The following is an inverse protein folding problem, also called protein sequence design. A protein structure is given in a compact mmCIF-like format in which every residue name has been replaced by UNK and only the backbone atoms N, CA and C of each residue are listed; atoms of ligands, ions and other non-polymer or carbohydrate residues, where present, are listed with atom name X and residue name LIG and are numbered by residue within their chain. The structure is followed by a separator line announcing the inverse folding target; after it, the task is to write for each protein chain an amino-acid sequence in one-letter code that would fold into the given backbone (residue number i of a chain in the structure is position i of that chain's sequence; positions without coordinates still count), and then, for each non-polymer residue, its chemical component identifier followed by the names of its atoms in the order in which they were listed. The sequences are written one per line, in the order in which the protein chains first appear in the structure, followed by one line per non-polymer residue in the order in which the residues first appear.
data_IF_265205119220
#
_entry.id   IF_265205119220
#
_cell.length_a   1.000
_cell.length_b   1.000
_cell.length_c   1.000
_cell.angle_alpha   90.00
_cell.angle_beta   90.00
_cell.angle_gamma   90.00
#
_symmetry.space_group_name_H-M   'P 1'
#
loop_
_entity.id
_entity.type
_entity.pdbx_description
1 polymer ?
#
# COMPACT_ATOMS: atom_id res chain seq x y z
N UNK A 1 -3.20 -34.12 8.17
CA UNK A 1 -2.52 -33.23 8.93
C UNK A 1 -2.18 -32.25 8.09
N UNK A 2 -1.71 -32.28 6.83
CA UNK A 2 -1.01 -31.67 5.75
C UNK A 2 -1.33 -30.37 5.30
N UNK A 3 -3.26 -30.62 5.05
CA UNK A 3 -3.58 -29.34 4.87
C UNK A 3 -3.66 -28.21 5.73
N UNK A 4 -3.81 -28.53 6.49
CA UNK A 4 -4.09 -27.38 8.34
C UNK A 4 -2.62 -26.95 8.10
N UNK A 5 -1.37 -27.16 8.34
CA UNK A 5 -0.22 -26.61 8.20
C UNK A 5 0.20 -25.83 6.73
N UNK A 6 0.07 -26.44 5.50
CA UNK A 6 -0.19 -25.49 4.74
C UNK A 6 -1.03 -23.98 4.53
N UNK A 7 -2.03 -24.43 5.32
CA UNK A 7 -3.14 -23.38 5.20
C UNK A 7 -2.40 -22.43 6.43
N UNK A 8 -1.58 -22.66 7.21
CA UNK A 8 -1.06 -21.72 8.20
C UNK A 8 0.12 -20.77 7.92
N UNK A 9 0.68 -21.89 6.96
CA UNK A 9 2.47 -21.19 5.81
C UNK A 9 1.50 -20.00 5.00
N UNK A 10 0.87 -20.55 4.21
CA UNK A 10 0.23 -19.33 2.92
C UNK A 10 -0.68 -18.26 3.93
N UNK A 11 -1.51 -18.43 5.20
CA UNK A 11 -1.90 -17.16 5.75
C UNK A 11 -0.69 -16.39 6.63
N UNK A 12 0.38 -16.78 7.12
CA UNK A 12 1.42 -16.01 7.63
C UNK A 12 2.16 -15.51 6.18
N UNK A 13 2.42 -16.15 5.04
CA UNK A 13 3.12 -15.81 3.40
C UNK A 13 2.39 -14.97 3.33
N UNK A 14 0.83 -14.68 2.99
CA UNK A 14 0.20 -13.67 2.69
C UNK A 14 0.46 -12.52 4.14
N UNK A 15 -0.02 -12.55 5.39
CA UNK A 15 0.08 -11.53 6.04
C UNK A 15 1.25 -11.09 6.14
N UNK A 16 2.69 -11.40 6.13
CA UNK A 16 3.37 -10.53 5.65
C UNK A 16 3.74 -9.66 4.85
N UNK A 17 3.03 -10.11 3.83
CA UNK A 17 2.85 -9.05 2.24
C UNK A 17 1.99 -8.42 2.22
N UNK A 18 0.87 -8.44 2.68
CA UNK A 18 -0.11 -7.74 2.27
C UNK A 18 -0.39 -6.49 2.46
N UNK A 19 0.19 -5.77 3.24
CA UNK A 19 0.36 -4.39 2.64
C UNK A 19 0.84 -3.49 1.93
N UNK A 20 2.30 -4.53 2.05
CA UNK A 20 3.17 -3.95 0.54
C UNK A 20 2.42 -4.52 -0.45
N UNK A 21 1.52 -5.49 -0.75
CA UNK A 21 0.57 -5.74 -1.63
C UNK A 21 -0.62 -4.41 -1.95
N UNK A 22 -1.22 -4.34 -1.07
CA UNK A 22 -2.33 -3.12 -1.40
C UNK A 22 -1.94 -1.65 -1.52
N UNK A 23 -0.46 -1.41 -0.34
CA UNK A 23 0.01 -0.30 -0.87
C UNK A 23 0.96 0.34 -2.67
N UNK A 24 1.44 -0.83 -3.01
CA UNK A 24 1.53 -1.19 -4.07
C UNK A 24 3.58 -0.30 -3.96
N UNK A 25 3.89 -0.66 -2.74
CA UNK A 25 4.97 0.34 -2.65
C UNK A 25 6.34 0.44 -3.39
N UNK A 26 6.44 1.35 -3.80
CA UNK A 26 7.74 1.31 -5.10
C UNK A 26 9.22 1.22 -4.63
N UNK A 27 9.50 1.02 -3.62
CA UNK A 27 10.79 0.96 -2.57
C UNK A 27 10.89 -0.82 -2.32
N UNK A 28 9.71 -1.75 -2.23
CA UNK A 28 9.70 -2.61 -2.57
C UNK A 28 8.99 -3.77 -3.29
N UNK A 29 9.22 -3.66 -4.22
CA UNK A 29 8.15 -4.66 -5.76
C UNK A 29 7.84 -5.88 -5.20
N UNK A 30 6.75 -6.40 -5.14
CA UNK A 30 6.27 -7.68 -5.30
C UNK A 30 6.95 -8.30 -6.75
N UNK A 31 7.69 -9.30 -6.52
CA UNK A 31 7.49 -10.49 -7.66
C UNK A 31 5.95 -10.70 -8.47
N UNK A 32 6.11 -11.07 -9.67
CA UNK A 32 4.91 -11.22 -9.96
C UNK A 32 4.45 -12.91 -9.75
N UNK A 33 4.96 -13.63 -9.42
CA UNK A 33 4.15 -14.71 -8.44
C UNK A 33 4.03 -14.66 -7.20
N UNK A 34 4.88 -13.79 -6.68
CA UNK A 34 4.04 -13.73 -4.89
C UNK A 34 3.13 -12.80 -5.52
N UNK A 35 2.43 -12.20 -6.21
CA UNK A 35 1.23 -11.27 -6.25
C UNK A 35 0.40 -12.14 -7.02
N UNK A 36 0.58 -13.13 -7.43
CA UNK A 36 -0.17 -14.57 -8.13
C UNK A 36 -0.42 -15.33 -6.87
N UNK A 37 0.33 -15.36 -5.89
CA UNK A 37 0.24 -16.50 -5.19
C UNK A 37 -0.78 -16.00 -3.62
N UNK A 38 -0.77 -14.62 -3.74
CA UNK A 38 -1.49 -13.97 -2.95
C UNK A 38 -2.37 -13.44 -3.01
N UNK A 39 -2.94 -12.90 -4.45
CA UNK A 39 -4.41 -13.39 -4.91
C UNK A 39 -5.06 -14.63 -5.01
N UNK A 40 -4.46 -15.47 -5.30
CA UNK A 40 -5.15 -16.76 -4.75
C UNK A 40 -5.42 -17.00 -3.82
N UNK A 41 -4.50 -17.00 -3.05
CA UNK A 41 -4.89 -17.44 -1.39
C UNK A 41 -5.99 -16.54 -0.90
N UNK A 42 -6.33 -15.02 -1.20
CA UNK A 42 -7.06 -14.11 -0.97
C UNK A 42 -8.68 -14.53 -0.87
N UNK A 43 -8.63 -14.87 -2.11
CA UNK A 43 -9.91 -16.16 -3.29
C UNK A 43 -9.93 -17.61 -2.12
N UNK A 44 -9.43 -17.86 -1.77
CA UNK A 44 -9.17 -19.34 -0.35
C UNK A 44 -9.83 -18.94 0.22
N UNK A 45 -9.25 -18.01 1.27
CA UNK A 45 -9.24 -17.71 2.70
C UNK A 45 -9.72 -16.69 3.56
N UNK A 46 -10.80 -16.56 4.11
CA UNK A 46 -11.47 -15.61 4.60
C UNK A 46 -11.41 -14.60 5.39
N UNK A 47 -10.69 -15.24 6.23
CA UNK A 47 -9.48 -14.47 7.36
C UNK A 47 -8.99 -13.24 7.01
N UNK A 48 -8.25 -13.81 5.72
CA UNK A 48 -7.14 -12.69 4.92
C UNK A 48 -7.71 -12.18 3.88
N UNK A 49 -8.96 -12.38 2.98
CA UNK A 49 -9.81 -11.58 2.66
C UNK A 49 -10.61 -10.11 3.46
N UNK A 50 -11.18 -10.66 4.44
CA UNK A 50 -11.32 -9.96 5.32
C UNK A 50 -10.28 -9.19 6.38
N UNK A 51 -9.12 -9.47 6.43
CA UNK A 51 -7.92 -8.54 6.56
C UNK A 51 -7.08 -7.56 5.33
N UNK A 52 -7.73 -7.68 4.01
CA UNK A 52 -7.29 -7.36 3.19
C UNK A 52 -8.52 -5.69 3.01
N UNK A 53 -9.66 -6.42 3.23
CA UNK A 53 -10.94 -5.38 3.20
C UNK A 53 -11.00 -4.28 4.14
N UNK A 54 -10.65 -4.91 5.57
CA UNK A 54 -10.23 -3.60 6.89
C UNK A 54 -9.05 -2.54 6.47
N UNK A 55 -7.86 -3.37 5.77
CA UNK A 55 -6.84 -2.02 5.21
C UNK A 55 -7.17 -1.36 3.78
N UNK A 56 -8.23 -1.97 2.95
CA UNK A 56 -8.92 -1.30 1.86
C UNK A 56 -9.57 0.21 2.63
N UNK A 57 -10.39 -0.29 3.57
CA UNK A 57 -11.70 0.24 4.33
C UNK A 57 -10.44 1.64 5.23
N UNK A 58 -9.52 1.41 6.06
CA UNK A 58 -8.50 2.16 6.33
C UNK A 58 -8.02 3.14 5.47
N UNK A 59 -7.50 2.78 4.25
CA UNK A 59 -6.99 3.44 3.13
C UNK A 59 -7.71 4.61 2.42
N UNK A 60 -9.00 3.96 2.71
CA UNK A 60 -10.57 5.07 2.22
C UNK A 60 -10.39 6.26 2.95
N UNK A 61 -10.83 5.80 4.17
CA UNK A 61 -11.24 6.94 5.36
C UNK A 61 -10.04 7.71 5.56
N UNK A 62 -8.49 7.06 5.26
CA UNK A 62 -7.42 8.07 5.64
C UNK A 62 -7.65 9.31 3.91
N UNK A 63 -7.99 8.88 3.05
CA UNK A 63 -7.83 9.48 1.88
C UNK A 63 -9.01 10.26 1.67
N UNK A 64 -10.54 9.95 1.96
CA UNK A 64 -11.36 11.03 2.85
C UNK A 64 -11.03 11.93 3.45
N UNK A 65 -10.21 11.54 4.74
CA UNK A 65 -9.78 12.95 5.45
C UNK A 65 -9.15 13.63 5.44
N UNK A 66 -7.85 13.23 4.31
CA UNK A 66 -7.00 14.22 3.20
C UNK A 66 -7.49 15.20 2.94
N UNK A 67 -8.30 14.45 2.07
CA UNK A 67 -9.39 15.59 1.38
C UNK A 67 -9.90 16.72 1.53
N UNK A 68 -10.39 16.27 2.80
CA UNK A 68 -11.62 17.10 3.94
C UNK A 68 -9.90 18.38 4.52
N UNK A 69 -9.26 17.50 5.15
CA UNK A 69 -8.12 18.54 6.28
C UNK A 69 -7.54 19.40 4.61
N UNK A 70 -7.07 19.34 3.43
CA UNK A 70 -6.67 19.06 2.60
C UNK A 70 -4.88 19.92 3.35
N UNK A 71 -3.94 20.13 2.27
CA UNK A 71 -2.23 20.38 3.22
C UNK A 71 -2.53 21.50 3.49
N UNK A 72 -1.71 22.04 4.55
CA UNK A 72 -1.21 23.66 4.54
C UNK A 72 -0.89 24.16 3.58
N UNK A 73 -1.50 25.48 3.14
CA UNK A 73 -1.03 26.18 2.18
C UNK A 73 -0.46 27.20 2.49
N UNK A 74 0.53 27.31 3.39
CA UNK A 74 1.79 27.88 3.51
C UNK A 74 2.64 27.07 3.30
N UNK A 75 2.78 25.82 3.91
CA UNK A 75 3.63 24.62 3.72
C UNK A 75 3.56 24.10 1.56
N UNK A 76 2.16 23.75 1.20
CA UNK A 76 2.43 24.39 -0.24
C UNK A 76 3.01 24.95 -1.05
N UNK A 77 2.64 26.74 -0.27
CA UNK A 77 3.71 27.56 -1.07
C UNK A 77 5.38 27.52 -0.93
N UNK A 78 5.74 27.21 0.41
CA UNK A 78 7.16 26.77 0.47
C UNK A 78 7.84 25.77 -0.64
N UNK A 79 6.44 24.70 -0.55
CA UNK A 79 7.29 23.86 -1.69
C UNK A 79 7.57 24.39 -2.98
N UNK A 80 6.62 24.73 -3.73
CA UNK A 80 6.65 25.40 -4.79
C UNK A 80 7.71 26.46 -4.84
N UNK A 81 7.92 27.30 -4.11
CA UNK A 81 9.24 27.90 -4.12
C UNK A 81 10.72 27.53 -4.19
N UNK A 82 10.42 26.42 -3.16
CA UNK A 82 11.68 25.48 -3.29
C UNK A 82 11.87 24.48 -5.14
N UNK A 83 10.84 24.16 -5.53
CA UNK A 83 10.90 23.07 -6.88
C UNK A 83 10.98 24.19 -7.82
N UNK A 84 10.62 25.97 -7.37
CA UNK A 84 10.94 26.82 -8.51
C UNK A 84 12.29 26.88 -8.05
N UNK A 85 13.25 27.17 -7.38
CA UNK A 85 14.58 27.66 -7.36
C UNK A 85 15.46 26.64 -7.97
N UNK A 86 15.35 25.26 -7.57
CA UNK A 86 15.70 24.03 -8.13
C UNK A 86 15.88 24.03 -9.78
N UNK A 87 14.51 24.51 -10.50
CA UNK A 87 14.59 24.40 -11.55
C UNK A 87 15.80 25.57 -12.37
N UNK A 88 15.26 26.73 -11.48
CA UNK A 88 16.04 27.70 -11.94
C UNK A 88 17.77 27.61 -11.89
N UNK A 89 18.09 27.03 -11.01
CA UNK A 89 19.66 26.67 -10.97
C UNK A 89 19.75 25.43 -11.45
N UNK A 90 19.27 24.70 -12.13
CA UNK A 90 19.60 23.10 -13.05
C UNK A 90 19.40 23.98 -14.34
N UNK A 91 18.77 24.96 -15.04
CA UNK A 91 18.89 25.86 -16.54
C UNK A 91 20.30 27.13 -16.24
N UNK A 92 21.00 26.75 -15.19
CA UNK A 92 22.31 27.92 -15.35
C UNK A 92 23.31 27.42 -15.94
#
# INVERSE_FOLDING_TARGET
MITGLRRMLSCHFTAKRLQRYLDADPSAPLDPGEIRRLEAHLTECDRCASAAEDFRSMRWAMLRLSQLVGPDPAAVARLHRTVDQLLEEDHR
#
